data_IF_198899544487
#
_entry.id   IF_198899544487
#
_cell.length_a   1.000
_cell.length_b   1.000
_cell.length_c   1.000
_cell.angle_alpha   90.00
_cell.angle_beta   90.00
_cell.angle_gamma   90.00
#
_symmetry.space_group_name_H-M   'P 1'
#
loop_
_entity.id
_entity.type
_entity.pdbx_description
1 polymer ?
#
# COMPACT_ATOMS: atom_id res chain seq x y z
N UNK A 1 12.43 -14.72 38.26
CA UNK A 1 11.96 -14.59 36.55
C UNK A 1 13.15 -14.82 35.80
N UNK A 2 13.91 -15.53 35.25
CA UNK A 2 15.48 -15.41 34.55
C UNK A 2 15.35 -14.64 33.41
N UNK A 3 16.53 -13.47 33.83
CA UNK A 3 16.33 -12.71 32.48
C UNK A 3 16.60 -13.25 31.15
N UNK A 4 17.09 -14.12 30.57
CA UNK A 4 17.62 -14.74 30.04
C UNK A 4 16.21 -15.60 29.09
N UNK A 5 15.11 -15.84 30.06
CA UNK A 5 13.89 -16.02 29.22
C UNK A 5 13.29 -14.68 28.49
N UNK A 6 13.32 -13.58 29.27
CA UNK A 6 12.61 -12.46 28.84
C UNK A 6 13.39 -12.19 27.68
N UNK A 7 14.33 -11.88 27.65
CA UNK A 7 15.43 -11.33 26.10
C UNK A 7 14.73 -12.50 25.11
N UNK A 8 14.70 -13.59 25.14
CA UNK A 8 14.36 -14.45 24.14
C UNK A 8 12.23 -14.19 23.62
N UNK A 9 11.89 -14.14 25.14
CA UNK A 9 10.58 -13.49 24.40
C UNK A 9 10.26 -12.40 23.60
N UNK A 10 11.22 -11.11 24.07
CA UNK A 10 11.40 -10.11 23.61
C UNK A 10 11.77 -9.97 21.89
N UNK A 11 12.85 -11.19 21.55
CA UNK A 11 13.49 -10.81 20.37
C UNK A 11 11.99 -11.70 19.54
N UNK A 12 11.64 -12.74 20.16
CA UNK A 12 10.59 -13.39 19.17
C UNK A 12 9.61 -12.35 19.07
N UNK A 13 9.15 -11.64 19.90
CA UNK A 13 7.72 -10.36 20.11
C UNK A 13 8.37 -9.60 18.81
N UNK A 14 9.96 -9.15 18.65
CA UNK A 14 10.31 -8.25 17.60
C UNK A 14 10.13 -8.98 16.20
N UNK A 15 10.33 -10.00 16.18
CA UNK A 15 10.63 -11.07 14.54
C UNK A 15 9.25 -10.86 14.18
N UNK A 16 8.06 -11.37 15.26
CA UNK A 16 6.86 -11.91 14.48
C UNK A 16 6.13 -10.40 14.49
N UNK A 17 6.12 -9.12 14.83
CA UNK A 17 6.13 -7.84 14.20
C UNK A 17 6.37 -7.41 13.48
N UNK A 18 7.81 -7.90 12.89
CA UNK A 18 8.57 -7.60 11.73
C UNK A 18 7.89 -8.21 10.54
N UNK A 19 7.73 -9.29 10.80
CA UNK A 19 6.87 -10.34 9.82
C UNK A 19 5.15 -10.29 9.68
N UNK A 20 4.50 -9.52 10.57
CA UNK A 20 3.38 -9.27 10.16
C UNK A 20 3.51 -8.12 9.72
N UNK A 21 4.04 -6.89 9.56
CA UNK A 21 4.17 -5.94 8.88
C UNK A 21 4.79 -5.97 7.11
N UNK A 22 5.83 -7.86 6.91
CA UNK A 22 5.66 -7.61 5.74
C UNK A 22 4.91 -8.20 5.05
N UNK A 23 3.62 -8.93 5.89
CA UNK A 23 2.32 -9.77 5.05
C UNK A 23 1.82 -8.72 4.91
N UNK A 24 1.49 -7.50 5.85
CA UNK A 24 0.56 -6.86 5.33
C UNK A 24 0.92 -5.76 4.00
N UNK A 25 2.20 -5.62 4.00
CA UNK A 25 2.76 -4.95 2.56
C UNK A 25 2.50 -5.31 1.60
N UNK A 26 2.78 -7.00 1.59
CA UNK A 26 2.50 -8.45 0.66
C UNK A 26 1.06 -8.64 0.01
N UNK A 27 0.24 -8.78 0.82
CA UNK A 27 -1.41 -8.38 0.81
C UNK A 27 -1.79 -7.21 0.13
N UNK A 28 -1.41 -6.16 0.53
CA UNK A 28 -1.78 -5.07 0.09
C UNK A 28 -1.40 -4.81 -1.24
N UNK A 29 0.24 -5.07 -2.10
CA UNK A 29 0.51 -5.63 -3.05
C UNK A 29 -0.05 -6.15 -4.23
N UNK A 30 -0.22 -7.38 -3.45
CA UNK A 30 -1.64 -8.35 -4.43
C UNK A 30 -2.73 -7.77 -4.46
N UNK A 31 -3.68 -7.21 -3.71
CA UNK A 31 -4.71 -6.27 -4.07
C UNK A 31 -4.35 -5.39 -4.79
N UNK A 32 -3.26 -4.18 -4.95
CA UNK A 32 -3.24 -3.71 -6.07
C UNK A 32 -3.03 -4.19 -7.34
N UNK A 33 -2.12 -5.28 -7.86
CA UNK A 33 -1.86 -6.13 -8.59
C UNK A 33 -3.16 -6.43 -9.38
N UNK A 34 -3.78 -7.13 -8.55
CA UNK A 34 -5.12 -7.90 -8.75
C UNK A 34 -6.11 -6.77 -9.55
N UNK A 35 -6.64 -5.37 -8.73
CA UNK A 35 -7.35 -4.48 -9.44
C UNK A 35 -6.65 -4.35 -10.82
N UNK A 36 -5.13 -3.75 -10.68
CA UNK A 36 -4.77 -3.54 -11.67
C UNK A 36 -4.86 -4.47 -12.99
N UNK A 37 -4.85 -5.36 -12.81
CA UNK A 37 -4.81 -6.57 -13.46
C UNK A 37 -6.54 -7.06 -14.22
N UNK A 38 -7.53 -6.83 -13.30
CA UNK A 38 -8.92 -6.57 -13.50
C UNK A 38 -9.13 -5.19 -14.43
N UNK A 39 -8.27 -4.25 -14.27
CA UNK A 39 -8.68 -2.91 -14.88
C UNK A 39 -8.31 -3.07 -16.42
N UNK A 40 -7.00 -4.02 -16.74
CA UNK A 40 -6.82 -4.03 -17.87
C UNK A 40 -7.15 -5.25 -18.75
N UNK A 41 -8.19 -6.49 -17.95
CA UNK A 41 -8.37 -7.15 -18.55
C UNK A 41 -10.41 -6.74 -19.56
N UNK A 42 -10.34 -5.83 -18.80
CA UNK A 42 -11.43 -4.48 -18.74
C UNK A 42 -11.38 -4.16 -19.94
N UNK A 43 -10.10 -3.46 -20.08
CA UNK A 43 -10.01 -2.35 -21.34
C UNK A 43 -9.78 -3.52 -22.23
N UNK A 44 -9.09 -4.37 -22.32
CA UNK A 44 -8.55 -5.26 -23.35
C UNK A 44 -10.39 -5.82 -24.04
N UNK A 45 -11.26 -6.51 -23.18
CA UNK A 45 -12.20 -6.56 -23.87
C UNK A 45 -12.82 -5.40 -24.42
N UNK A 46 -12.80 -4.56 -23.86
CA UNK A 46 -13.88 -3.32 -24.25
C UNK A 46 -12.67 -2.74 -25.92
N UNK A 47 -11.58 -3.08 -25.53
CA UNK A 47 -10.82 -2.66 -27.76
C UNK A 47 -11.24 -3.78 -28.27
N UNK A 48 -12.11 -4.88 -27.84
CA UNK A 48 -12.58 -6.17 -28.61
C UNK A 48 -13.73 -6.05 -29.00
N UNK A 49 -14.54 -5.72 -28.22
CA UNK A 49 -15.90 -4.98 -28.58
C UNK A 49 -15.74 -3.64 -29.79
N UNK A 50 -15.73 -3.99 -31.06
CA UNK A 50 -16.20 -2.83 -32.41
C UNK A 50 -16.83 -1.75 -32.10
N UNK A 51 -17.15 -1.12 -30.78
CA UNK A 51 -17.44 -0.30 -30.58
C UNK A 51 -17.53 1.04 -31.05
N UNK A 52 -18.52 1.80 -31.08
CA UNK A 52 -18.11 3.42 -31.67
C UNK A 52 -17.08 4.21 -30.62
N UNK A 53 -16.01 4.60 -31.54
CA UNK A 53 -15.11 5.25 -30.38
C UNK A 53 -15.26 6.45 -29.15
N UNK A 54 -16.69 7.00 -29.55
CA UNK A 54 -17.02 8.01 -28.31
C UNK A 54 -17.49 6.99 -27.62
N UNK A 55 -18.49 6.01 -27.45
CA UNK A 55 -18.66 4.82 -26.85
C UNK A 55 -17.47 4.00 -26.09
N UNK A 56 -16.48 3.98 -26.51
CA UNK A 56 -15.47 3.17 -26.25
C UNK A 56 -14.72 4.45 -25.52
N UNK A 57 -14.56 5.56 -25.62
CA UNK A 57 -13.55 5.83 -25.01
C UNK A 57 -14.54 6.92 -23.60
N UNK A 58 -16.06 6.75 -23.57
CA UNK A 58 -16.57 6.90 -22.29
C UNK A 58 -16.51 5.87 -21.34
N UNK A 59 -16.86 4.21 -21.81
CA UNK A 59 -16.56 2.92 -20.87
C UNK A 59 -15.32 3.16 -20.16
N UNK A 60 -14.22 2.97 -21.20
CA UNK A 60 -13.01 3.22 -20.98
C UNK A 60 -12.85 3.90 -19.72
N UNK A 61 -13.10 5.20 -19.80
CA UNK A 61 -13.16 5.86 -18.79
C UNK A 61 -13.68 5.90 -17.13
N UNK A 62 -14.82 5.19 -17.26
CA UNK A 62 -15.64 4.66 -16.59
C UNK A 62 -14.48 3.38 -16.15
N UNK A 63 -13.87 2.30 -16.82
CA UNK A 63 -13.38 1.71 -16.35
C UNK A 63 -12.41 2.05 -15.12
N UNK A 64 -11.68 3.26 -16.04
CA UNK A 64 -10.16 3.75 -14.87
C UNK A 64 -10.48 4.63 -13.64
N UNK A 65 -11.97 4.85 -13.97
CA UNK A 65 -12.56 6.11 -12.30
C UNK A 65 -12.90 4.88 -11.56
N UNK A 66 -13.65 3.82 -11.86
CA UNK A 66 -13.85 2.80 -10.82
C UNK A 66 -12.41 2.46 -10.31
N UNK A 67 -11.71 1.60 -11.30
CA UNK A 67 -10.26 1.69 -10.26
C UNK A 67 -9.46 2.69 -9.81
N UNK A 68 -9.72 3.80 -10.22
CA UNK A 68 -9.35 4.98 -9.47
C UNK A 68 -9.65 5.15 -8.02
N UNK A 69 -11.31 4.97 -7.95
CA UNK A 69 -12.00 5.14 -6.48
C UNK A 69 -11.94 4.07 -6.05
N UNK A 70 -11.57 2.67 -6.43
CA UNK A 70 -10.89 1.62 -5.17
C UNK A 70 -9.46 1.85 -4.63
N UNK A 71 -8.28 2.35 -5.25
CA UNK A 71 -7.41 2.61 -5.20
C UNK A 71 -6.75 3.94 -4.06
N UNK A 72 -7.95 4.86 -4.37
CA UNK A 72 -7.45 6.19 -3.35
C UNK A 72 -7.78 5.93 -2.06
N UNK A 73 -8.87 5.31 -1.70
CA UNK A 73 -8.47 5.14 0.00
C UNK A 73 -6.63 4.17 0.06
N UNK A 74 -6.39 3.06 -0.17
CA UNK A 74 -5.17 2.21 -0.43
C UNK A 74 -4.36 3.57 -0.32
N UNK A 75 -4.04 4.09 -1.20
CA UNK A 75 -2.97 5.39 -1.20
C UNK A 75 -3.03 6.75 -0.49
N UNK A 76 -4.18 7.23 0.52
CA UNK A 76 -4.50 7.63 1.49
C UNK A 76 -3.68 7.06 2.65
N UNK A 77 -4.20 6.08 3.06
CA UNK A 77 -3.54 5.36 3.99
C UNK A 77 -1.82 5.37 3.93
N UNK A 78 -1.27 4.62 2.47
CA UNK A 78 -0.35 5.05 2.44
C UNK A 78 0.60 6.42 2.68
N UNK A 79 0.44 7.13 1.98
CA UNK A 79 0.40 8.82 2.22
C UNK A 79 0.53 8.75 3.96
N UNK A 80 -0.60 8.57 4.13
CA UNK A 80 -0.52 8.68 6.09
C UNK A 80 0.26 8.48 6.65
N UNK A 81 0.88 6.82 6.43
CA UNK A 81 1.81 6.20 7.37
C UNK A 81 3.35 7.10 6.67
N UNK A 82 3.58 7.41 5.58
CA UNK A 82 4.44 7.88 4.93
C UNK A 82 5.08 9.15 5.76
N UNK A 83 3.98 9.98 5.77
CA UNK A 83 4.15 11.15 6.57
C UNK A 83 4.76 11.47 8.25
N UNK A 84 3.43 9.96 8.52
CA UNK A 84 4.19 9.86 10.19
C UNK A 84 5.06 9.28 10.11
N UNK A 85 5.72 8.30 9.01
CA UNK A 85 7.38 7.74 9.04
C UNK A 85 8.02 9.00 9.62
N UNK A 86 8.12 9.93 8.11
CA UNK A 86 8.96 11.33 7.97
C UNK A 86 8.53 11.81 9.14
N UNK A 87 7.36 12.65 9.74
CA UNK A 87 7.36 13.20 11.19
C UNK A 87 8.35 12.57 12.12
N UNK A 88 8.35 11.37 12.30
CA UNK A 88 8.94 11.02 13.65
C UNK A 88 10.57 10.99 13.04
N UNK A 89 11.24 10.83 11.75
CA UNK A 89 12.50 10.63 11.24
C UNK A 89 12.94 11.70 11.69
N UNK A 90 11.79 13.20 10.95
CA UNK A 90 12.28 14.40 11.01
C UNK A 90 12.49 15.22 12.87
N UNK A 91 11.92 13.98 13.99
CA UNK A 91 11.59 14.60 14.90
C UNK A 91 13.07 13.94 15.94
N UNK A 92 13.42 12.58 15.23
CA UNK A 92 14.74 12.31 15.48
C UNK A 92 16.01 13.17 15.29
N UNK A 93 16.10 13.51 13.97
CA UNK A 93 17.06 14.31 13.57
C UNK A 93 16.83 15.81 14.32
N UNK A 94 15.90 16.19 14.74
CA UNK A 94 16.13 17.25 15.74
C UNK A 94 16.47 16.43 17.19
N UNK A 95 15.68 15.87 17.73
CA UNK A 95 16.30 15.78 19.13
C UNK A 95 17.56 15.35 19.29
N UNK A 96 18.55 14.65 17.86
CA UNK A 96 19.95 14.47 17.93
C UNK A 96 20.75 15.95 17.76
N UNK A 97 20.15 16.65 17.52
CA UNK A 97 21.27 17.98 16.96
C UNK A 97 21.32 18.98 18.65
N UNK A 98 20.75 18.31 20.05
CA UNK A 98 20.33 19.52 20.96
C UNK A 98 21.96 19.38 21.86
N UNK A 99 22.87 17.81 21.32
CA UNK A 99 23.75 17.67 22.33
C UNK A 99 24.85 18.05 21.77
N UNK A 100 25.24 19.26 20.96
CA UNK A 100 26.62 19.41 20.51
C UNK A 100 26.56 20.91 20.46
#
# INVERSE_FOLDING_TARGET
>A
MNILIAIKYIAVLLTGLYLAGLLIVWIFEFKKNNLYSRMQKRLKLLEGMRLSTALGYAKAYKIKHDYRREIEPLERVQKFILIQVLFMAKTQNKTGKGWL
#
